data_IF_428058313875
#
_entry.id   IF_428058313875
#
_cell.length_a   1.000
_cell.length_b   1.000
_cell.length_c   1.000
_cell.angle_alpha   90.00
_cell.angle_beta   90.00
_cell.angle_gamma   90.00
#
_symmetry.space_group_name_H-M   'P 1'
#
loop_
_entity.id
_entity.type
_entity.pdbx_description
1 polymer ?
#
# COMPACT_ATOMS: atom_id res chain seq x y z
N UNK A 1 55.02 -30.57 -15.45
CA UNK A 1 55.39 -31.58 -16.69
C UNK A 1 54.78 -33.42 -15.80
N UNK A 2 54.40 -34.01 -17.18
CA UNK A 2 54.40 -35.39 -16.87
C UNK A 2 53.71 -36.56 -16.43
N UNK A 3 52.56 -36.37 -16.80
CA UNK A 3 52.45 -37.96 -16.85
C UNK A 3 51.94 -38.86 -15.63
N UNK A 4 50.88 -39.93 -15.83
CA UNK A 4 51.04 -40.66 -16.90
C UNK A 4 49.71 -41.59 -15.83
N UNK A 5 48.37 -42.18 -16.14
CA UNK A 5 47.69 -42.89 -16.88
C UNK A 5 47.05 -44.17 -15.74
N UNK A 6 45.96 -43.82 -15.51
CA UNK A 6 44.97 -44.88 -16.47
C UNK A 6 45.26 -46.28 -15.86
N UNK A 7 44.11 -47.25 -15.67
CA UNK A 7 43.67 -48.61 -16.36
C UNK A 7 42.41 -49.46 -15.70
N UNK A 8 41.63 -49.67 -16.31
CA UNK A 8 40.78 -50.66 -16.40
C UNK A 8 39.91 -51.32 -15.18
N UNK A 9 39.01 -51.86 -15.79
CA UNK A 9 37.56 -52.53 -16.08
C UNK A 9 36.33 -53.40 -15.44
N UNK A 10 35.02 -53.04 -15.84
CA UNK A 10 33.93 -54.25 -16.07
C UNK A 10 32.98 -53.96 -15.31
N UNK A 11 31.75 -53.44 -15.85
CA UNK A 11 30.56 -54.40 -16.46
C UNK A 11 29.63 -55.02 -15.66
N UNK A 12 28.68 -54.54 -15.16
CA UNK A 12 27.44 -55.77 -15.52
C UNK A 12 26.02 -55.13 -15.89
N UNK A 13 25.76 -55.33 -16.99
CA UNK A 13 24.64 -55.30 -18.05
C UNK A 13 23.40 -55.53 -17.28
N UNK A 14 22.55 -55.28 -17.40
CA UNK A 14 20.87 -55.56 -16.91
C UNK A 14 19.62 -54.83 -17.79
N UNK A 15 19.76 -55.11 -19.31
CA UNK A 15 18.77 -54.85 -19.55
C UNK A 15 17.25 -55.26 -19.82
N UNK A 16 16.00 -54.63 -19.48
CA UNK A 16 14.73 -54.62 -19.54
C UNK A 16 13.78 -53.77 -19.89
N UNK A 17 14.20 -53.06 -20.80
CA UNK A 17 12.35 -52.58 -21.67
C UNK A 17 11.21 -52.83 -20.60
N UNK A 18 11.00 -51.29 -20.25
CA UNK A 18 9.46 -51.13 -20.94
C UNK A 18 8.70 -49.59 -21.12
N UNK A 19 8.31 -49.42 -22.03
CA UNK A 19 8.60 -48.04 -23.02
C UNK A 19 7.13 -47.54 -21.93
N UNK A 20 6.35 -46.35 -22.00
CA UNK A 20 5.82 -45.34 -20.77
C UNK A 20 3.79 -46.29 -21.30
N UNK A 21 2.99 -46.20 -19.80
CA UNK A 21 1.68 -46.25 -19.79
C UNK A 21 1.39 -44.34 -19.89
N UNK A 22 1.01 -44.58 -21.24
CA UNK A 22 0.04 -43.19 -21.20
C UNK A 22 -0.96 -43.02 -20.99
N UNK A 23 -1.32 -42.76 -19.61
CA UNK A 23 -2.78 -42.04 -19.50
C UNK A 23 -3.95 -41.15 -19.62
N UNK A 24 -4.06 -41.75 -20.83
CA UNK A 24 -5.34 -41.54 -21.83
C UNK A 24 -6.35 -41.57 -20.95
N UNK A 25 -7.33 -40.35 -20.15
CA UNK A 25 -8.14 -39.61 -19.73
C UNK A 25 -9.18 -39.47 -20.96
N UNK A 26 -9.89 -40.68 -21.55
CA UNK A 26 -10.99 -40.41 -22.31
C UNK A 26 -12.33 -39.92 -21.93
N UNK A 27 -12.29 -38.41 -21.32
CA UNK A 27 -13.59 -37.87 -20.98
C UNK A 27 -13.98 -37.39 -22.26
N UNK A 28 -15.57 -38.25 -22.24
CA UNK A 28 -16.70 -37.78 -23.68
C UNK A 28 -17.00 -36.50 -22.89
N UNK A 29 -17.35 -35.12 -23.48
CA UNK A 29 -17.94 -34.04 -23.23
C UNK A 29 -19.21 -34.50 -22.95
N UNK A 30 -19.89 -35.00 -21.70
CA UNK A 30 -21.86 -34.30 -21.42
C UNK A 30 -21.72 -33.20 -21.64
N UNK A 31 -22.26 -32.74 -22.62
CA UNK A 31 -23.46 -31.87 -22.92
C UNK A 31 -24.57 -31.60 -22.26
N UNK A 32 -24.68 -31.11 -20.82
CA UNK A 32 -25.90 -30.37 -19.86
C UNK A 32 -26.16 -28.93 -20.51
N UNK A 33 -26.35 -29.03 -21.75
CA UNK A 33 -27.36 -27.64 -22.10
C UNK A 33 -28.74 -27.39 -20.68
N UNK A 34 -28.59 -27.25 -19.82
CA UNK A 34 -29.85 -26.40 -19.53
C UNK A 34 -30.40 -25.30 -19.77
N UNK A 35 -31.19 -25.22 -20.80
CA UNK A 35 -31.73 -23.79 -20.86
C UNK A 35 -32.92 -22.93 -20.53
N UNK A 36 -31.80 -22.81 -19.43
CA UNK A 36 -32.89 -21.33 -18.64
C UNK A 36 -33.80 -20.62 -19.29
N UNK A 37 -34.68 -21.35 -19.74
CA UNK A 37 -35.86 -20.58 -19.99
C UNK A 37 -36.42 -19.37 -18.94
N UNK A 38 -35.99 -18.54 -19.29
CA UNK A 38 -36.55 -16.98 -18.65
C UNK A 38 -38.01 -16.38 -18.90
N UNK A 39 -38.87 -17.01 -18.26
CA UNK A 39 -40.17 -16.84 -18.28
C UNK A 39 -40.32 -15.02 -18.14
N UNK A 40 -41.49 -13.99 -18.39
CA UNK A 40 -40.97 -13.03 -18.25
C UNK A 40 -41.55 -12.40 -16.90
N UNK A 41 -40.71 -12.26 -16.11
CA UNK A 41 -41.01 -11.51 -14.79
C UNK A 41 -41.62 -10.15 -14.62
N UNK A 42 -43.23 -9.99 -14.78
CA UNK A 42 -44.00 -8.41 -14.97
C UNK A 42 -43.32 -7.78 -13.31
N UNK A 43 -41.99 -6.30 -13.59
CA UNK A 43 -41.64 -5.64 -12.72
C UNK A 43 -43.09 -4.69 -11.86
N UNK A 44 -43.95 -4.90 -10.63
CA UNK A 44 -44.40 -4.15 -10.28
C UNK A 44 -43.88 -3.26 -9.57
N UNK A 45 -44.31 -1.88 -10.07
CA UNK A 45 -43.71 -0.73 -9.42
C UNK A 45 -44.35 -0.65 -8.02
N UNK A 46 -43.35 -0.07 -6.83
CA UNK A 46 -44.00 -0.30 -5.46
C UNK A 46 -44.75 1.75 -5.51
N UNK A 47 -45.98 1.37 -5.16
CA UNK A 47 -46.66 2.53 -4.99
C UNK A 47 -46.21 3.58 -3.47
N UNK A 48 -45.81 4.76 -3.90
CA UNK A 48 -45.48 6.24 -2.83
C UNK A 48 -45.82 6.40 -2.13
N UNK A 49 -45.63 6.04 -0.36
CA UNK A 49 -46.14 6.62 0.23
C UNK A 49 -45.09 7.30 0.89
N UNK A 50 -45.85 9.12 0.51
CA UNK A 50 -44.74 10.42 0.77
C UNK A 50 -45.20 10.58 2.42
N UNK A 51 -43.86 10.84 2.93
CA UNK A 51 -43.81 11.23 4.23
C UNK A 51 -43.17 12.84 4.20
N UNK A 52 -44.08 13.62 4.83
CA UNK A 52 -44.06 14.64 4.66
C UNK A 52 -42.64 15.54 5.54
N UNK A 53 -42.20 16.16 4.87
CA UNK A 53 -40.31 16.92 5.77
C UNK A 53 -41.93 18.20 6.09
N UNK A 54 -40.36 18.94 7.54
CA UNK A 54 -41.37 20.07 8.29
C UNK A 54 -40.75 21.17 7.70
N UNK A 55 -41.34 22.00 7.58
CA UNK A 55 -40.80 23.73 6.76
C UNK A 55 -40.74 24.36 7.64
N UNK A 56 -38.95 25.00 8.37
CA UNK A 56 -38.42 25.65 8.94
C UNK A 56 -38.72 27.08 8.32
N UNK A 57 -39.81 28.07 9.02
CA UNK A 57 -39.89 29.50 8.40
C UNK A 57 -38.71 30.29 9.10
N UNK A 58 -38.02 31.16 8.40
CA UNK A 58 -37.71 32.28 8.44
C UNK A 58 -38.29 33.33 9.13
N UNK A 59 -38.32 33.98 9.95
CA UNK A 59 -39.25 35.06 10.80
C UNK A 59 -38.01 36.11 10.76
N UNK A 60 -38.08 37.27 10.53
CA UNK A 60 -37.30 38.81 10.39
C UNK A 60 -38.43 39.45 11.25
N UNK A 61 -38.03 39.23 12.70
CA UNK A 61 -38.08 41.08 12.93
C UNK A 61 -37.22 41.93 13.73
N UNK A 62 -38.34 43.40 12.93
CA UNK A 62 -37.60 44.26 13.04
C UNK A 62 -38.05 44.77 14.36
N UNK A 63 -37.36 45.74 15.15
CA UNK A 63 -38.13 46.42 16.41
C UNK A 63 -36.65 47.72 15.90
N UNK A 64 -37.61 48.54 16.01
CA UNK A 64 -37.35 50.04 15.88
C UNK A 64 -36.87 50.89 17.08
N UNK A 65 -36.69 52.25 17.39
CA UNK A 65 -35.61 52.57 18.74
C UNK A 65 -36.76 53.25 19.59
N UNK A 66 -36.04 52.95 20.58
CA UNK A 66 -36.39 54.25 21.72
C UNK A 66 -35.06 54.79 22.71
N UNK A 67 -34.05 55.91 22.97
CA UNK A 67 -34.30 56.71 23.39
C UNK A 67 -32.81 56.81 24.24
N UNK A 68 -31.72 57.04 24.28
CA UNK A 68 -30.83 58.06 24.74
C UNK A 68 -31.16 58.14 26.43
N UNK A 69 -30.16 58.22 27.37
CA UNK A 69 -29.62 58.72 28.61
C UNK A 69 -28.39 58.95 28.71
N UNK A 70 -27.97 59.98 28.21
CA UNK A 70 -26.37 60.47 28.80
C UNK A 70 -25.95 60.15 30.48
N UNK A 71 -25.01 59.67 30.54
CA UNK A 71 -23.52 60.19 31.35
C UNK A 71 -22.33 59.31 31.41
N UNK A 72 -21.12 59.56 31.31
CA UNK A 72 -20.17 60.93 31.77
C UNK A 72 -19.11 60.79 31.18
N UNK A 73 -18.37 61.16 31.00
CA UNK A 73 -16.61 60.86 30.89
C UNK A 73 -16.05 61.04 32.01
N UNK A 74 -15.05 59.87 32.59
CA UNK A 74 -14.06 60.01 33.62
C UNK A 74 -12.84 58.90 32.59
N UNK A 75 -12.00 59.64 32.23
CA UNK A 75 -10.68 59.08 32.23
C UNK A 75 -9.75 59.16 33.43
N UNK A 76 -9.93 58.04 34.33
CA UNK A 76 -8.51 58.33 35.19
C UNK A 76 -7.85 57.44 35.03
N UNK A 77 -6.40 56.94 35.31
CA UNK A 77 -5.49 56.10 34.97
C UNK A 77 -5.25 55.65 36.45
N UNK A 78 -5.45 54.58 36.26
CA UNK A 78 -4.66 53.27 37.24
C UNK A 78 -3.98 52.18 36.31
N UNK A 79 -2.86 52.07 35.75
CA UNK A 79 -1.87 52.63 36.97
C UNK A 79 -1.33 50.81 37.18
N UNK A 80 -0.71 50.12 36.77
CA UNK A 80 0.28 48.83 37.46
C UNK A 80 -0.96 48.04 38.04
N UNK A 81 -1.32 46.93 37.28
CA UNK A 81 -1.59 45.49 38.22
C UNK A 81 -1.53 44.66 36.89
N UNK A 82 -0.53 44.67 36.21
CA UNK A 82 0.12 43.03 35.48
C UNK A 82 0.40 42.21 36.65
N UNK A 83 -0.42 41.93 37.28
CA UNK A 83 -0.03 40.78 38.47
C UNK A 83 0.06 39.45 37.59
N UNK A 84 1.20 38.76 37.26
CA UNK A 84 1.12 37.90 37.00
C UNK A 84 0.58 36.68 37.19
N UNK A 85 -0.37 36.02 36.13
CA UNK A 85 -1.27 34.77 36.34
C UNK A 85 -0.05 34.27 36.16
N UNK A 86 0.75 33.77 37.40
CA UNK A 86 1.45 32.66 37.84
C UNK A 86 0.47 30.99 37.18
N UNK A 87 0.84 30.58 36.07
CA UNK A 87 0.41 29.46 35.46
C UNK A 87 0.51 28.34 36.63
N UNK A 88 -0.20 27.96 36.72
CA UNK A 88 -0.33 26.83 38.52
C UNK A 88 0.71 26.05 38.27
N UNK A 89 1.98 25.38 38.70
CA UNK A 89 2.61 24.53 38.57
C UNK A 89 2.32 23.10 37.77
N UNK A 90 2.39 22.36 37.21
CA UNK A 90 1.43 21.41 36.76
C UNK A 90 1.35 20.43 38.09
N UNK A 91 0.90 20.28 38.13
CA UNK A 91 -0.11 19.04 39.57
C UNK A 91 0.39 17.82 39.06
N UNK A 92 1.74 17.39 39.51
CA UNK A 92 1.68 16.41 39.36
C UNK A 92 1.07 15.32 40.51
N UNK A 93 0.59 14.17 40.27
CA UNK A 93 -0.45 13.41 41.01
C UNK A 93 0.78 12.54 41.70
N UNK A 94 0.19 12.13 42.50
CA UNK A 94 0.38 11.17 43.94
C UNK A 94 0.22 9.94 43.27
N UNK A 95 1.30 8.89 43.51
CA UNK A 95 0.67 7.10 43.12
C UNK A 95 -0.49 6.79 43.86
N UNK A 96 -1.12 6.06 43.40
CA UNK A 96 -2.50 5.50 44.08
C UNK A 96 -2.28 4.78 45.15
N UNK A 97 -2.37 5.10 46.17
CA UNK A 97 -2.00 3.72 47.62
C UNK A 97 -2.59 2.79 47.23
N UNK A 98 -3.40 2.39 46.69
CA UNK A 98 -4.17 0.86 45.98
C UNK A 98 -4.35 0.87 44.32
N UNK A 99 -3.86 0.09 43.71
CA UNK A 99 -3.87 -0.32 42.45
C UNK A 99 -5.34 -1.35 42.53
N UNK A 100 -5.92 -1.10 41.12
CA UNK A 100 -7.14 -2.65 40.87
C UNK A 100 -5.92 -3.85 40.72
N UNK A 101 -5.99 -5.10 41.39
CA UNK A 101 -6.11 -6.35 41.37
C UNK A 101 -5.51 -6.49 39.95
N UNK A 102 -4.57 -6.53 39.53
CA UNK A 102 -3.68 -6.97 38.08
C UNK A 102 -3.24 -5.15 37.01
N UNK A 103 -3.29 -4.58 37.96
CA UNK A 103 -2.86 -3.24 37.11
C UNK A 103 -1.41 -3.39 37.18
N UNK A 104 -0.19 -3.31 36.94
CA UNK A 104 0.96 -2.33 37.11
C UNK A 104 1.03 -1.20 36.62
N UNK A 105 1.67 -0.21 37.80
CA UNK A 105 1.93 1.13 37.00
C UNK A 105 3.49 1.05 36.55
N UNK A 106 4.04 1.63 35.62
CA UNK A 106 5.17 1.93 35.06
C UNK A 106 5.42 3.53 34.85
N UNK A 107 6.89 4.00 34.84
CA UNK A 107 7.54 5.40 35.12
C UNK A 107 7.37 5.51 33.54
N UNK A 108 7.76 6.30 32.92
CA UNK A 108 7.99 7.14 31.54
C UNK A 108 9.53 7.05 31.24
N UNK A 109 10.17 6.74 32.37
CA UNK A 109 11.87 6.65 31.37
C UNK A 109 11.97 5.11 31.45
N UNK A 110 11.64 4.54 32.71
CA UNK A 110 11.42 3.04 32.32
C UNK A 110 10.83 2.31 30.54
N UNK A 111 9.64 3.44 30.28
CA UNK A 111 9.20 3.14 28.98
C UNK A 111 9.93 3.47 27.87
N UNK A 112 11.08 4.58 28.02
CA UNK A 112 12.25 5.49 27.06
C UNK A 112 12.60 4.33 27.17
N UNK A 113 13.44 3.38 28.05
CA UNK A 113 14.30 2.42 27.65
C UNK A 113 13.96 1.29 26.56
N UNK A 114 12.81 0.99 26.41
CA UNK A 114 12.16 0.51 25.58
C UNK A 114 11.90 0.58 24.34
N UNK A 115 12.97 1.05 23.45
CA UNK A 115 13.13 2.16 21.97
C UNK A 115 13.60 1.23 21.22
N UNK A 116 13.66 2.09 20.14
CA UNK A 116 13.97 1.47 18.77
C UNK A 116 15.47 0.48 18.74
N UNK A 117 16.22 0.72 19.24
CA UNK A 117 17.36 0.18 19.77
C UNK A 117 17.85 -0.99 20.56
N UNK A 118 16.57 -1.13 22.04
CA UNK A 118 16.22 -1.97 22.84
C UNK A 118 15.92 -3.88 21.92
N UNK A 119 16.30 -4.60 22.82
CA UNK A 119 15.19 -6.02 22.57
C UNK A 119 13.78 -6.09 22.44
N UNK A 120 13.02 -5.20 23.40
CA UNK A 120 11.78 -5.14 23.41
C UNK A 120 11.44 -3.75 23.21
N UNK A 121 10.13 -3.19 22.48
CA UNK A 121 9.38 -1.97 21.99
C UNK A 121 8.28 -1.98 22.39
N UNK A 122 8.23 -0.91 23.48
CA UNK A 122 7.27 -0.42 24.68
C UNK A 122 6.98 0.74 23.76
N UNK A 123 5.15 1.05 23.57
CA UNK A 123 4.85 2.28 23.34
C UNK A 123 3.93 2.63 23.84
N UNK A 124 3.18 3.99 24.00
CA UNK A 124 1.81 4.09 24.90
C UNK A 124 1.02 5.12 24.34
N UNK A 125 -0.54 4.83 24.46
CA UNK A 125 -1.39 5.83 24.38
C UNK A 125 -2.11 6.17 25.62
N UNK A 126 -2.99 7.40 25.75
CA UNK A 126 -3.13 7.93 27.23
C UNK A 126 -2.27 7.54 28.08
N UNK A 127 -2.82 6.63 29.22
CA UNK A 127 -2.29 6.49 30.37
C UNK A 127 -2.04 4.62 30.19
N UNK A 128 -2.10 3.81 29.26
CA UNK A 128 -1.97 2.43 28.83
C UNK A 128 -0.35 2.51 27.61
N UNK A 129 0.07 1.64 28.49
CA UNK A 129 1.27 0.82 27.74
C UNK A 129 1.48 -0.20 27.43
N UNK A 130 2.03 -0.62 26.05
CA UNK A 130 1.74 -2.11 25.49
C UNK A 130 3.22 -2.64 24.80
N UNK A 131 3.65 -3.62 24.85
CA UNK A 131 4.58 -4.14 24.36
C UNK A 131 4.43 -4.26 22.98
N UNK A 132 4.13 -3.88 22.09
CA UNK A 132 4.48 -4.68 20.67
C UNK A 132 5.84 -5.46 19.87
N UNK A 133 6.56 -5.65 20.63
CA UNK A 133 7.63 -6.87 20.37
C UNK A 133 7.18 -7.92 19.16
N UNK A 134 5.92 -8.44 19.69
CA UNK A 134 5.38 -9.86 18.49
C UNK A 134 4.94 -9.32 17.88
N UNK A 135 4.37 -7.72 17.92
CA UNK A 135 3.57 -7.47 16.75
C UNK A 135 4.30 -6.89 15.48
N UNK A 136 5.36 -6.07 15.95
CA UNK A 136 6.99 -5.67 14.83
C UNK A 136 6.53 -6.11 13.12
N UNK A 137 6.46 -7.40 13.39
CA UNK A 137 6.81 -8.43 12.46
C UNK A 137 5.53 -8.57 11.63
N UNK A 138 4.33 -8.14 11.99
CA UNK A 138 2.68 -8.28 11.58
C UNK A 138 2.91 -6.75 11.15
N UNK A 139 3.45 -5.75 11.40
CA UNK A 139 2.67 -3.83 11.26
C UNK A 139 2.59 -4.02 9.79
N UNK A 140 1.26 -3.41 9.11
CA UNK A 140 1.12 -2.94 7.64
C UNK A 140 2.35 -2.38 7.62
N UNK A 141 2.83 -0.84 8.16
CA UNK A 141 3.98 -0.35 7.68
C UNK A 141 5.01 -0.53 7.94
N UNK A 142 5.78 -2.02 8.53
CA UNK A 142 6.94 -2.61 8.46
C UNK A 142 7.85 -2.09 9.91
N UNK A 143 8.85 -1.82 10.17
CA UNK A 143 9.91 -1.08 10.75
C UNK A 143 9.37 0.29 11.30
N UNK A 144 8.76 1.12 9.94
CA UNK A 144 8.69 2.13 10.38
C UNK A 144 7.95 2.32 11.33
N UNK A 145 6.93 1.43 12.41
CA UNK A 145 6.28 1.18 13.86
C UNK A 145 7.46 1.85 14.86
N UNK A 146 8.70 1.39 14.74
CA UNK A 146 9.81 1.60 15.77
C UNK A 146 10.01 2.84 15.82
N UNK A 147 9.80 3.53 14.91
CA UNK A 147 9.92 5.42 14.86
C UNK A 147 8.99 5.90 16.70
N UNK A 148 7.72 5.05 16.56
CA UNK A 148 7.38 5.14 17.96
C UNK A 148 8.18 4.85 19.33
N UNK A 149 8.55 3.25 18.94
CA UNK A 149 8.93 2.57 19.99
C UNK A 149 10.11 3.66 21.26
N UNK A 150 9.60 3.22 22.65
CA UNK A 150 9.94 4.46 23.72
C UNK A 150 8.77 5.32 24.02
N UNK A 151 8.13 5.54 22.94
CA UNK A 151 7.03 6.75 22.72
C UNK A 151 5.80 6.97 22.59
N UNK A 152 4.65 8.28 22.85
CA UNK A 152 3.46 8.14 22.34
C UNK A 152 2.90 8.23 21.22
N UNK A 153 1.59 7.06 20.84
CA UNK A 153 1.34 6.62 20.00
C UNK A 153 0.06 7.84 19.03
N UNK A 154 0.14 8.73 19.98
CA UNK A 154 -0.68 9.74 19.50
C UNK A 154 -0.39 11.05 18.34
N UNK A 155 0.78 10.84 18.07
CA UNK A 155 1.16 12.06 17.07
C UNK A 155 0.82 10.76 16.34
N UNK A 156 1.68 10.14 16.07
CA UNK A 156 1.09 8.56 14.59
C UNK A 156 -0.24 8.52 14.38
N UNK A 157 -0.93 8.82 15.56
CA UNK A 157 -2.78 8.19 15.07
C UNK A 157 -3.40 9.26 14.30
N UNK A 158 -2.56 10.15 14.91
CA UNK A 158 -3.41 11.76 14.15
C UNK A 158 -2.96 11.91 12.66
N UNK A 159 -1.57 11.54 12.66
CA UNK A 159 -0.85 11.55 11.20
C UNK A 159 -1.46 10.11 10.21
N UNK A 160 -1.40 9.03 10.78
CA UNK A 160 -2.10 8.16 9.73
C UNK A 160 -3.47 7.14 10.42
N UNK A 161 -4.58 8.36 10.03
CA UNK A 161 -5.80 8.00 9.97
C UNK A 161 -6.09 6.46 9.98
N UNK A 162 -5.40 5.99 9.47
CA UNK A 162 -6.30 3.89 9.24
C UNK A 162 -6.51 3.48 10.48
N UNK A 163 -5.14 3.88 11.58
CA UNK A 163 -5.03 3.31 13.00
C UNK A 163 -6.21 3.84 13.85
N UNK A 164 -7.14 5.15 13.25
CA UNK A 164 -8.12 5.39 14.07
C UNK A 164 -9.45 4.15 13.97
N UNK A 165 -9.29 3.10 13.42
CA UNK A 165 -10.27 2.25 12.56
C UNK A 165 -10.34 0.93 14.42
N UNK A 166 -11.72 0.85 14.57
CA UNK A 166 -12.05 -0.11 15.71
C UNK A 166 -10.83 -1.15 15.87
N UNK A 167 -10.74 -1.84 14.64
CA UNK A 167 -10.09 -3.25 14.79
C UNK A 167 -8.81 -3.00 14.86
N UNK A 168 -8.08 -1.49 14.53
CA UNK A 168 -6.70 -1.81 14.81
C UNK A 168 -6.67 -1.27 16.22
N UNK A 169 -7.31 -0.41 17.24
CA UNK A 169 -7.64 -0.69 19.04
C UNK A 169 -7.49 -2.09 19.28
N UNK A 170 -8.59 -2.57 18.64
CA UNK A 170 -8.93 -4.21 19.09
C UNK A 170 -7.51 -4.85 19.08
N UNK A 171 -6.72 -4.62 17.64
CA UNK A 171 -5.77 -5.68 17.86
C UNK A 171 -4.24 -4.85 18.87
N UNK A 172 -4.47 -3.53 18.74
CA UNK A 172 -3.08 -2.92 20.19
C UNK A 172 -3.65 -3.30 21.76
N UNK A 173 -4.88 -3.42 21.91
CA UNK A 173 -5.27 -4.30 23.31
C UNK A 173 -4.77 -5.34 23.48
N UNK A 174 -4.31 -6.11 22.75
CA UNK A 174 -4.06 -7.36 22.87
C UNK A 174 -2.53 -7.62 23.29
N UNK A 175 -1.52 -6.23 22.91
CA UNK A 175 -0.49 -5.72 23.96
C UNK A 175 -0.50 -5.18 25.12
N UNK A 176 -1.80 -4.73 25.86
CA UNK A 176 -1.33 -4.03 27.13
C UNK A 176 -0.73 -4.49 28.21
N UNK A 177 0.42 -4.27 28.87
CA UNK A 177 0.85 -4.49 29.74
C UNK A 177 0.39 -3.80 31.21
N UNK A 178 0.62 -2.27 30.91
CA UNK A 178 0.68 -2.08 32.32
C UNK A 178 0.11 -0.54 31.82
N UNK A 179 -0.42 0.62 33.09
CA UNK A 179 -0.21 2.05 33.09
C UNK A 179 0.78 2.83 33.55
N UNK A 180 0.49 4.29 32.73
CA UNK A 180 1.54 5.05 33.54
C UNK A 180 1.48 5.56 34.61
N UNK A 181 2.76 5.78 35.54
CA UNK A 181 2.24 6.23 37.09
C UNK A 181 2.00 7.79 36.59
N UNK A 182 0.88 8.02 37.18
CA UNK A 182 0.31 9.29 37.76
C UNK A 182 1.27 10.57 37.69
N UNK A 183 2.03 10.17 38.73
CA UNK A 183 3.41 11.19 38.85
C UNK A 183 4.01 11.64 37.50
N UNK A 184 3.94 10.57 35.98
CA UNK A 184 4.51 11.25 34.84
C UNK A 184 3.21 11.93 34.02
N UNK A 185 2.40 11.96 34.66
CA UNK A 185 1.14 13.01 34.42
C UNK A 185 0.75 14.08 34.11
N UNK A 186 0.72 15.43 32.85
CA UNK A 186 0.28 16.39 33.48
C UNK A 186 -0.87 16.34 33.21
N UNK A 187 -1.32 17.17 33.84
CA UNK A 187 -3.19 17.26 33.53
C UNK A 187 -3.82 16.10 33.20
N UNK A 188 -3.42 14.72 34.03
CA UNK A 188 -4.21 13.55 33.69
C UNK A 188 -3.62 12.90 32.39
N UNK A 189 -2.36 13.46 31.44
CA UNK A 189 -2.68 13.40 30.19
C UNK A 189 -0.93 12.60 30.08
N UNK A 190 0.02 11.48 29.60
CA UNK A 190 0.88 11.37 29.10
C UNK A 190 1.88 12.40 27.96
N UNK A 191 2.78 13.01 28.39
CA UNK A 191 3.56 14.15 27.89
C UNK A 191 3.45 13.39 26.25
N UNK A 192 2.75 13.75 25.23
CA UNK A 192 2.86 13.82 23.96
C UNK A 192 3.73 14.40 22.94
N UNK A 193 5.08 14.02 22.55
CA UNK A 193 5.78 14.82 21.93
C UNK A 193 4.98 14.91 20.22
N UNK A 194 6.22 15.84 19.91
CA UNK A 194 5.87 16.44 18.69
C UNK A 194 6.59 15.70 17.53
N UNK A 195 5.89 15.02 16.52
CA UNK A 195 6.42 14.19 15.24
C UNK A 195 6.39 15.04 14.36
N UNK A 196 7.32 15.37 13.58
CA UNK A 196 7.30 15.45 12.34
C UNK A 196 6.38 14.99 11.33
N UNK A 197 5.46 16.05 10.22
CA UNK A 197 4.38 14.92 9.67
C UNK A 197 5.03 14.74 8.73
N UNK A 198 5.29 13.34 8.11
CA UNK A 198 6.04 12.78 7.04
C UNK A 198 5.47 13.07 5.25
N UNK A 199 4.01 13.15 5.47
CA UNK A 199 3.13 13.63 4.45
C UNK A 199 3.14 15.34 4.46
N UNK A 200 3.70 15.89 5.38
CA UNK A 200 3.91 17.42 4.80
C UNK A 200 4.47 17.76 3.63
N UNK A 201 5.70 16.94 2.96
CA UNK A 201 6.43 17.31 1.69
C UNK A 201 5.34 16.27 0.04
N UNK A 202 3.92 15.89 0.51
CA UNK A 202 3.39 15.27 -0.24
C UNK A 202 3.07 15.72 -1.54
N UNK A 203 3.02 14.66 -3.18
CA UNK A 203 2.39 16.17 -3.97
C UNK A 203 1.23 16.27 -3.84
N UNK A 204 0.98 17.64 -4.35
CA UNK A 204 -0.45 17.99 -4.72
C UNK A 204 -1.02 17.31 -5.94
N UNK A 205 -2.21 16.48 -5.30
CA UNK A 205 -2.91 15.50 -6.71
C UNK A 205 -4.06 16.15 -7.23
N UNK A 206 -4.07 15.91 -8.65
CA UNK A 206 -5.55 16.52 -9.45
C UNK A 206 -6.91 16.27 -8.45
N UNK A 207 -7.79 16.93 -8.48
CA UNK A 207 -9.20 16.93 -7.08
C UNK A 207 -10.47 15.78 -8.52
N UNK A 208 -10.09 15.59 -9.31
CA UNK A 208 -10.56 14.60 -10.03
C UNK A 208 -10.58 13.58 -9.81
N UNK A 209 -9.41 12.87 -9.11
CA UNK A 209 -9.30 11.58 -8.77
C UNK A 209 -10.03 11.49 -7.83
N UNK A 210 -10.58 10.13 -7.44
CA UNK A 210 -11.30 9.57 -6.60
C UNK A 210 -10.44 8.87 -5.26
N UNK A 211 -10.84 9.64 -4.14
CA UNK A 211 -9.49 9.65 -3.09
C UNK A 211 -10.82 8.59 -1.73
N UNK A 212 -9.61 7.33 -1.74
CA UNK A 212 -10.23 6.50 -0.84
C UNK A 212 -9.36 6.79 0.53
N UNK A 213 -8.05 7.36 0.79
CA UNK A 213 -7.37 7.51 1.71
C UNK A 213 -6.52 8.91 1.95
N UNK A 214 -5.98 9.96 2.59
CA UNK A 214 -5.26 10.79 2.23
C UNK A 214 -4.04 10.75 2.95
N UNK A 215 -3.95 9.97 3.45
CA UNK A 215 -2.86 9.96 4.59
C UNK A 215 -2.44 8.31 4.89
N UNK A 216 -1.83 7.33 3.91
CA UNK A 216 -1.22 7.94 3.09
C UNK A 216 -1.95 7.76 1.95
N UNK A 217 -1.40 9.00 0.57
CA UNK A 217 -2.92 8.83 -0.49
C UNK A 217 -2.67 7.84 -0.73
N UNK A 218 -4.34 7.86 -1.47
CA UNK A 218 -4.57 6.33 -1.90
C UNK A 218 -5.87 6.97 -3.28
N UNK A 219 -5.76 7.25 -4.42
CA UNK A 219 -7.04 7.54 -5.32
C UNK A 219 -7.06 6.97 -6.32
N UNK A 220 -8.27 6.55 -6.97
CA UNK A 220 -8.72 6.06 -8.15
C UNK A 220 -8.48 7.14 -9.36
N UNK A 221 -8.14 6.35 -10.71
CA UNK A 221 -8.44 6.97 -11.93
C UNK A 221 -10.33 6.98 -12.01
N UNK A 222 -10.59 8.18 -12.41
CA UNK A 222 -11.79 8.01 -12.64
C UNK A 222 -12.52 7.47 -13.67
N UNK A 223 -13.64 6.39 -13.77
CA UNK A 223 -14.02 5.54 -15.06
C UNK A 223 -14.06 6.69 -16.32
N UNK A 224 -14.20 7.94 -16.36
CA UNK A 224 -13.99 8.65 -17.36
C UNK A 224 -12.92 8.71 -18.22
N UNK A 225 -11.76 8.24 -17.61
CA UNK A 225 -10.75 8.96 -17.97
C UNK A 225 -10.08 7.34 -18.12
N UNK A 226 -10.80 6.27 -18.00
CA UNK A 226 -10.39 5.15 -18.47
C UNK A 226 -10.77 4.75 -19.91
N UNK A 227 -11.26 5.48 -20.80
CA UNK A 227 -12.06 5.30 -21.82
C UNK A 227 -10.65 5.33 -22.51
N UNK A 228 -9.77 6.39 -22.27
CA UNK A 228 -8.08 6.35 -23.42
C UNK A 228 -7.43 5.18 -22.85
N UNK A 229 -7.06 4.68 -24.44
CA UNK A 229 -5.85 3.63 -23.97
C UNK A 229 -4.69 3.90 -23.03
N UNK A 230 -3.89 5.24 -23.12
CA UNK A 230 -3.24 5.66 -22.88
C UNK A 230 -3.93 6.44 -21.45
N UNK A 231 -4.05 6.45 -19.98
CA UNK A 231 -4.50 7.04 -19.08
C UNK A 231 -3.47 8.50 -18.63
N UNK A 232 -3.92 9.56 -19.19
CA UNK A 232 -3.33 10.97 -18.85
C UNK A 232 -2.23 10.51 -17.21
N UNK A 233 -1.43 11.20 -17.35
CA UNK A 233 -0.22 10.83 -15.62
C UNK A 233 -1.09 11.10 -14.60
N UNK A 234 -1.30 12.87 -14.52
CA UNK A 234 -2.56 13.22 -13.69
C UNK A 234 -3.84 12.58 -13.34
N UNK A 235 -4.19 11.68 -14.03
CA UNK A 235 -5.53 10.85 -13.42
C UNK A 235 -4.70 8.98 -13.31
N UNK A 236 -3.78 9.16 -13.35
CA UNK A 236 -3.33 8.12 -13.00
C UNK A 236 -3.27 7.47 -11.61
N UNK A 237 -3.99 6.37 -11.44
CA UNK A 237 -4.13 5.81 -9.75
C UNK A 237 -3.32 5.79 -8.75
N UNK A 238 -3.57 6.44 -8.02
CA UNK A 238 -2.04 6.59 -6.82
C UNK A 238 -2.56 5.46 -5.88
N UNK A 239 -1.37 4.37 -5.43
CA UNK A 239 -1.26 3.38 -4.58
C UNK A 239 -0.39 4.15 -3.33
N UNK A 240 -0.53 4.29 -2.16
CA UNK A 240 1.10 4.48 -1.09
C UNK A 240 0.59 3.73 -0.10
N UNK A 241 1.63 2.86 0.03
CA UNK A 241 1.76 2.71 1.19
C UNK A 241 2.21 3.54 2.74
N UNK A 242 2.60 4.37 2.44
CA UNK A 242 3.62 5.01 3.35
C UNK A 242 3.52 6.55 3.11
N UNK A 243 4.39 7.53 2.94
CA UNK A 243 4.34 8.95 2.01
C UNK A 243 5.35 9.02 1.17
N UNK A 244 5.13 9.86 0.57
CA UNK A 244 6.01 10.11 -1.00
C UNK A 244 7.83 10.50 -0.74
N UNK A 245 8.26 9.78 -0.67
CA UNK A 245 9.70 10.25 -0.60
C UNK A 245 9.91 11.70 -1.07
N UNK A 246 10.69 12.57 -0.62
CA UNK A 246 11.81 13.75 -1.21
C UNK A 246 12.15 13.54 -1.71
N UNK A 247 12.39 13.33 -2.74
CA UNK A 247 13.77 13.09 -3.47
C UNK A 247 13.86 14.05 -4.63
N UNK A 248 14.40 15.18 -4.74
CA UNK A 248 14.86 16.05 -5.44
C UNK A 248 15.96 16.12 -6.88
N UNK A 249 16.78 15.58 -6.08
CA UNK A 249 18.08 15.00 -7.41
C UNK A 249 17.84 13.67 -8.18
N UNK A 250 17.53 13.61 -9.08
CA UNK A 250 16.67 12.95 -9.89
C UNK A 250 18.39 11.94 -10.45
N UNK A 251 19.41 12.43 -10.89
CA UNK A 251 20.48 12.13 -11.30
C UNK A 251 21.82 11.20 -10.58
N UNK A 252 21.57 12.09 -9.06
CA UNK A 252 22.06 11.66 -7.70
C UNK A 252 21.84 10.24 -7.41
N UNK A 253 20.08 10.23 -7.76
CA UNK A 253 20.22 8.70 -7.08
C UNK A 253 20.57 7.67 -7.14
N UNK A 254 20.81 6.60 -6.03
CA UNK A 254 21.83 5.42 -5.83
C UNK A 254 21.06 4.07 -5.92
N UNK A 255 20.85 3.19 -6.85
CA UNK A 255 20.45 1.96 -7.54
C UNK A 255 21.84 1.20 -6.75
N UNK A 256 21.72 0.43 -5.84
CA UNK A 256 22.36 -0.89 -5.29
C UNK A 256 21.97 -2.29 -5.95
N UNK A 257 22.86 -3.21 -6.40
CA UNK A 257 22.60 -4.49 -6.95
C UNK A 257 23.14 -5.11 -5.83
N UNK A 258 22.84 -5.78 -5.04
CA UNK A 258 23.38 -6.49 -3.85
C UNK A 258 23.38 -7.87 -4.63
N UNK A 259 24.85 -9.07 -5.16
CA UNK A 259 24.71 -10.07 -5.94
C UNK A 259 25.00 -11.11 -4.71
N UNK A 260 24.58 -12.47 -5.23
CA UNK A 260 24.17 -13.82 -4.66
C UNK A 260 25.54 -14.32 -3.70
N UNK A 261 26.68 -14.00 -4.07
CA UNK A 261 27.76 -13.61 -3.01
C UNK A 261 27.97 -12.29 -1.72
N UNK A 262 27.35 -11.54 -2.00
CA UNK A 262 27.34 -10.34 -1.45
C UNK A 262 27.85 -9.29 -2.51
N UNK A 263 28.41 -8.96 -3.02
CA UNK A 263 29.00 -8.01 -4.24
C UNK A 263 27.99 -7.26 -4.02
N UNK A 264 28.74 -6.12 -3.27
CA UNK A 264 27.53 -4.90 -4.12
C UNK A 264 28.13 -4.07 -5.59
N UNK A 265 27.28 -3.60 -6.42
CA UNK A 265 27.33 -2.89 -7.23
C UNK A 265 26.31 -1.85 -7.66
N UNK A 266 27.09 -0.61 -8.08
CA UNK A 266 25.75 0.70 -7.55
C UNK A 266 26.61 1.33 -8.55
N UNK A 267 24.80 1.89 -9.38
CA UNK A 267 24.17 2.48 -10.58
C UNK A 267 23.93 4.34 -9.77
N UNK A 268 24.11 4.93 -10.32
CA UNK A 268 23.30 6.43 -10.05
C UNK A 268 21.96 6.62 -11.51
N UNK A 269 21.44 7.02 -11.48
CA UNK A 269 20.31 6.88 -12.25
C UNK A 269 20.69 7.34 -13.67
N UNK A 270 22.41 8.96 -13.19
CA UNK A 270 22.66 9.32 -14.55
C UNK A 270 23.66 8.18 -15.26
N UNK A 271 23.97 7.22 -14.61
CA UNK A 271 25.23 6.17 -14.94
C UNK A 271 23.73 5.33 -15.80
N UNK A 272 22.59 4.59 -15.37
CA UNK A 272 21.77 3.89 -15.57
C UNK A 272 21.30 4.85 -17.48
N UNK A 273 20.71 5.97 -17.66
CA UNK A 273 20.84 6.52 -18.81
C UNK A 273 21.96 6.91 -19.73
N UNK A 274 23.50 6.38 -19.60
CA UNK A 274 24.20 6.92 -19.65
C UNK A 274 24.87 4.95 -20.86
N UNK A 275 24.72 4.16 -19.49
CA UNK A 275 25.28 2.93 -19.64
C UNK A 275 24.65 2.26 -20.60
N UNK A 276 23.26 1.85 -20.57
CA UNK A 276 22.29 1.06 -21.17
C UNK A 276 21.31 1.84 -22.22
N UNK A 277 20.95 1.05 -22.86
CA UNK A 277 19.94 1.65 -24.58
C UNK A 277 18.52 1.75 -23.56
N UNK A 278 18.00 2.68 -23.66
CA UNK A 278 16.59 2.86 -23.12
C UNK A 278 15.69 2.03 -23.79
N UNK A 279 14.34 1.53 -23.35
CA UNK A 279 13.41 1.06 -24.08
C UNK A 279 12.21 1.46 -23.49
N UNK A 280 10.71 1.80 -24.56
CA UNK A 280 9.80 2.22 -24.29
C UNK A 280 9.09 0.99 -24.35
N UNK A 281 7.94 0.94 -23.22
CA UNK A 281 6.64 -0.29 -23.29
C UNK A 281 5.59 0.74 -23.21
N UNK A 282 4.90 0.44 -23.74
CA UNK A 282 2.79 0.03 -23.30
C UNK A 282 2.45 -0.71 -22.13
N UNK A 283 2.51 -0.48 -20.90
CA UNK A 283 1.91 -1.46 -20.15
C UNK A 283 1.16 -1.07 -19.14
N UNK A 284 -0.17 -1.86 -18.39
CA UNK A 284 -0.79 -1.73 -17.42
C UNK A 284 -0.47 -2.03 -15.89
N UNK A 285 -0.62 -0.99 -15.13
CA UNK A 285 -0.81 -1.41 -14.07
C UNK A 285 -2.10 -1.69 -13.06
N UNK A 286 -2.22 -2.85 -12.80
CA UNK A 286 -3.25 -3.34 -12.21
C UNK A 286 -3.05 -3.45 -10.70
N UNK A 287 -3.97 -2.62 -9.97
CA UNK A 287 -4.15 -3.18 -8.12
C UNK A 287 -4.42 -4.48 -7.91
N UNK A 288 -4.16 -4.98 -6.76
CA UNK A 288 -4.52 -5.82 -6.37
C UNK A 288 -6.26 -6.10 -5.91
N UNK A 289 -6.49 -4.82 -5.09
CA UNK A 289 -7.33 -4.38 -4.59
C UNK A 289 -8.98 -4.11 -5.07
N UNK A 290 -8.34 -4.02 -7.04
CA UNK A 290 -9.15 -3.32 -7.98
C UNK A 290 -10.59 -3.76 -8.03
N UNK A 291 -11.55 -3.35 -7.65
CA UNK A 291 -12.92 -4.21 -7.36
C UNK A 291 -13.55 -4.74 -5.99
N UNK A 292 -12.40 -3.92 -5.22
CA UNK A 292 -12.91 -4.50 -3.90
C UNK A 292 -14.39 -4.40 -3.06
N UNK A 293 -14.68 -3.12 -3.41
CA UNK A 293 -16.10 -2.11 -3.59
C UNK A 293 -17.17 -3.11 -3.93
N UNK A 294 -16.88 -3.97 -4.61
CA UNK A 294 -18.14 -5.06 -5.42
C UNK A 294 -17.70 -6.18 -4.66
N UNK A 295 -16.97 -6.70 -4.60
CA UNK A 295 -16.51 -7.67 -3.34
C UNK A 295 -17.35 -7.65 -2.17
N UNK A 296 -16.65 -6.49 -1.26
CA UNK A 296 -17.78 -6.30 -0.26
C UNK A 296 -19.15 -6.05 -0.46
N UNK A 297 -19.51 -5.20 -1.34
CA UNK A 297 -21.21 -5.22 -1.47
C UNK A 297 -21.66 -7.04 -1.82
N UNK A 298 -21.29 -7.48 -2.05
CA UNK A 298 -21.63 -9.16 -3.03
C UNK A 298 -21.72 -10.10 -1.82
N UNK A 299 -20.69 -9.84 -0.96
CA UNK A 299 -20.87 -10.69 0.06
C UNK A 299 -20.43 -10.28 1.45
N UNK A 300 -19.44 -10.32 1.90
CA UNK A 300 -19.09 -10.13 3.41
C UNK A 300 -18.27 -8.92 3.37
N UNK A 301 -18.40 -7.76 4.75
CA UNK A 301 -16.93 -6.53 4.77
C UNK A 301 -15.94 -7.11 4.19
N UNK A 302 -15.30 -6.57 3.51
CA UNK A 302 -13.52 -6.25 2.99
C UNK A 302 -12.62 -5.76 3.97
N UNK A 303 -11.49 -6.11 4.48
CA UNK A 303 -10.28 -5.33 4.77
C UNK A 303 -9.95 -4.75 3.95
N UNK A 304 -9.75 -3.76 3.89
CA UNK A 304 -8.82 -2.71 2.87
C UNK A 304 -9.30 -1.79 2.28
N UNK A 305 -9.18 -0.95 1.28
CA UNK A 305 -8.91 0.60 0.36
C UNK A 305 -10.63 -0.41 -0.63
N UNK A 306 -11.46 0.75 -0.22
CA UNK A 306 -12.42 0.14 -0.85
C UNK A 306 -12.70 0.78 -2.45
N UNK A 307 -11.62 0.07 -3.65
CA UNK A 307 -11.48 0.27 -4.65
C UNK A 307 -12.74 0.69 -5.26
N UNK A 308 -13.55 1.24 -6.35
CA UNK A 308 -14.16 0.97 -7.51
C UNK A 308 -13.61 0.11 -8.56
N UNK A 309 -14.05 0.17 -9.73
CA UNK A 309 -13.28 0.32 -10.69
C UNK A 309 -11.61 0.54 -11.68
N UNK A 310 -11.33 1.87 -11.13
CA UNK A 310 -10.35 2.72 -11.57
C UNK A 310 -8.93 2.16 -10.42
N UNK A 311 -8.53 1.63 -9.55
CA UNK A 311 -7.37 1.01 -9.57
C UNK A 311 -6.71 0.52 -10.29
N UNK A 312 -6.60 1.05 -11.64
CA UNK A 312 -5.78 0.35 -12.88
C UNK A 312 -5.71 1.56 -13.89
N UNK A 313 -4.58 1.53 -14.03
CA UNK A 313 -4.01 2.40 -15.39
C UNK A 313 -2.89 2.27 -16.33
N UNK A 314 -2.81 2.50 -17.54
CA UNK A 314 -2.27 2.13 -18.85
C UNK A 314 -1.16 3.54 -19.15
N UNK A 315 0.17 3.24 -19.55
CA UNK A 315 0.80 4.15 -19.44
C UNK A 315 1.68 3.50 -20.18
N UNK A 316 2.98 4.53 -21.02
CA UNK A 316 3.66 4.46 -21.92
C UNK A 316 4.85 4.57 -20.81
N UNK A 317 5.95 3.89 -20.33
CA UNK A 317 7.12 3.69 -19.58
C UNK A 317 8.11 3.35 -19.89
N UNK A 318 9.31 4.54 -20.01
CA UNK A 318 10.36 4.20 -20.43
C UNK A 318 11.83 4.53 -19.45
N UNK A 319 12.98 3.35 -19.46
CA UNK A 319 13.92 3.04 -18.98
C UNK A 319 14.54 2.37 -19.36
N UNK A 320 15.18 1.61 -18.55
CA UNK A 320 16.35 0.60 -18.78
C UNK A 320 15.49 -0.89 -18.59
N UNK A 321 16.58 -2.42 -19.55
CA UNK A 321 15.57 -3.62 -19.23
C UNK A 321 16.55 -3.36 -17.85
N UNK A 322 16.18 -4.61 -16.78
CA UNK A 322 16.51 -5.11 -15.68
C UNK A 322 17.49 -6.09 -15.97
N UNK A 323 17.21 -6.74 -16.84
CA UNK A 323 18.22 -7.94 -17.10
C UNK A 323 19.40 -7.65 -18.10
N UNK A 324 19.02 -6.50 -18.57
CA UNK A 324 21.01 -5.50 -19.02
C UNK A 324 21.68 -5.27 -18.44
N UNK A 325 20.76 -4.35 -17.07
CA UNK A 325 21.98 -4.12 -15.71
C UNK A 325 22.17 -5.25 -14.94
N UNK A 326 21.60 -6.47 -14.85
CA UNK A 326 21.98 -7.17 -14.42
C UNK A 326 23.06 -8.33 -14.70
N UNK A 327 22.98 -8.37 -15.88
CA UNK A 327 24.28 -8.62 -16.81
C UNK A 327 25.44 -8.22 -16.47
N UNK A 328 25.31 -6.29 -16.45
CA UNK A 328 26.36 -5.13 -16.32
C UNK A 328 26.88 -5.58 -15.01
N UNK A 329 25.64 -5.83 -13.84
CA UNK A 329 26.59 -6.30 -12.19
C UNK A 329 26.93 -8.34 -12.23
N UNK A 330 27.19 -8.74 -13.39
CA UNK A 330 27.75 -9.74 -13.32
C UNK A 330 26.76 -11.02 -13.03
N UNK A 331 25.47 -10.74 -13.16
CA UNK A 331 24.61 -11.75 -13.14
C UNK A 331 25.24 -12.98 -14.25
N UNK A 332 25.02 -14.10 -14.34
CA UNK A 332 25.05 -15.21 -15.79
C UNK A 332 23.99 -15.34 -16.03
N UNK A 333 23.80 -14.48 -16.97
CA UNK A 333 22.17 -14.86 -18.05
C UNK A 333 21.61 -15.85 -18.43
N UNK A 334 22.98 -16.90 -19.25
CA UNK A 334 22.94 -17.76 -19.69
C UNK A 334 22.76 -19.18 -18.74
N UNK A 335 23.56 -19.51 -17.95
CA UNK A 335 23.63 -20.28 -16.99
C UNK A 335 23.45 -19.18 -15.64
N UNK A 336 22.13 -19.06 -14.96
CA UNK A 336 22.00 -18.48 -13.69
C UNK A 336 22.51 -19.65 -12.63
N UNK A 337 22.93 -19.24 -11.33
CA UNK A 337 23.35 -20.23 -10.51
C UNK A 337 21.71 -20.93 -10.23
N UNK A 338 21.19 -22.06 -9.81
CA UNK A 338 20.25 -22.58 -9.76
C UNK A 338 19.90 -22.41 -8.00
N UNK A 339 20.82 -21.95 -7.17
CA UNK A 339 20.09 -21.40 -5.86
C UNK A 339 19.93 -19.75 -6.28
N UNK A 340 19.36 -19.13 -7.27
CA UNK A 340 18.80 -18.11 -7.13
C UNK A 340 17.91 -18.23 -8.06
N UNK A 341 16.63 -17.79 -7.21
CA UNK A 341 15.55 -18.11 -7.50
C UNK A 341 14.48 -16.57 -7.50
N UNK A 342 15.16 -15.61 -6.81
CA UNK A 342 14.55 -14.16 -6.82
C UNK A 342 15.00 -12.91 -6.98
N UNK A 343 14.14 -12.23 -7.69
CA UNK A 343 14.95 -10.35 -7.01
C UNK A 343 14.11 -9.98 -5.88
N UNK A 344 14.83 -9.80 -4.77
CA UNK A 344 14.13 -8.75 -4.39
C UNK A 344 14.41 -7.41 -4.38
N UNK A 345 13.11 -6.38 -4.20
CA UNK A 345 13.14 -4.89 -4.50
C UNK A 345 12.55 -4.28 -3.48
N UNK A 346 13.49 -3.25 -2.69
CA UNK A 346 13.67 -2.37 -1.94
C UNK A 346 13.41 -0.87 -2.55
N UNK A 347 11.84 -0.51 -1.95
CA UNK A 347 12.15 0.96 -2.04
C UNK A 347 12.40 1.53 -0.90
N UNK A 348 12.40 3.33 -1.11
CA UNK A 348 12.50 4.39 -0.08
C UNK A 348 11.71 4.08 1.25
N UNK A 349 12.28 4.17 2.84
CA UNK A 349 10.87 3.71 3.72
C UNK A 349 11.60 2.15 3.67
N UNK A 350 10.30 1.43 4.06
CA UNK A 350 10.36 0.17 4.25
C UNK A 350 9.34 -0.82 3.23
N UNK A 351 9.16 -0.46 2.11
CA UNK A 351 8.52 -1.07 1.27
C UNK A 351 8.89 -1.62 0.35
N UNK A 352 9.07 -3.22 0.36
CA UNK A 352 9.44 -4.27 -0.19
C UNK A 352 8.67 -5.18 -1.23
N UNK A 353 8.94 -6.01 -2.28
CA UNK A 353 8.52 -6.82 -3.08
C UNK A 353 9.50 -8.20 -3.70
N UNK A 354 8.90 -8.86 -4.19
CA UNK A 354 9.92 -9.67 -5.00
C UNK A 354 9.02 -10.47 -6.42
N UNK A 355 10.38 -10.70 -7.50
CA UNK A 355 9.89 -11.50 -8.58
C UNK A 355 10.09 -12.87 -8.84
N UNK A 356 10.17 -13.90 -9.33
CA UNK A 356 11.28 -15.08 -9.72
C UNK A 356 12.13 -14.60 -10.40
N UNK A 357 12.93 -15.04 -10.73
CA UNK A 357 14.59 -14.87 -11.79
C UNK A 357 13.80 -15.11 -12.83
N UNK A 358 13.56 -15.91 -12.80
CA UNK A 358 13.11 -16.18 -14.63
C UNK A 358 12.07 -14.93 -15.41
N UNK A 359 11.56 -14.56 -14.76
CA UNK A 359 10.62 -13.04 -14.87
C UNK A 359 11.39 -12.30 -15.26
N UNK A 360 12.59 -11.96 -14.43
CA UNK A 360 13.37 -10.66 -14.35
C UNK A 360 14.34 -10.55 -15.67
N UNK A 361 14.87 -12.09 -15.91
CA UNK A 361 16.10 -12.33 -16.53
C UNK A 361 15.16 -13.27 -18.40
N UNK A 362 14.40 -12.85 -18.11
CA UNK A 362 13.66 -13.34 -19.59
C UNK A 362 14.00 -12.71 -21.11
N UNK A 363 14.39 -13.16 -21.84
CA UNK A 363 15.37 -12.81 -22.99
C UNK A 363 14.22 -11.73 -23.71
N UNK A 364 13.11 -12.27 -23.73
CA UNK A 364 11.85 -11.74 -24.51
C UNK A 364 10.87 -10.63 -23.49
N UNK A 365 11.64 -11.05 -21.94
CA UNK A 365 10.98 -10.32 -21.02
C UNK A 365 10.84 -8.48 -21.06
N UNK A 366 10.49 -7.68 -20.01
CA UNK A 366 9.47 -6.11 -21.03
C UNK A 366 10.02 -5.44 -19.49
N UNK A 367 10.64 -6.51 -18.26
CA UNK A 367 11.03 -5.44 -16.76
C UNK A 367 12.05 -4.22 -16.85
N UNK A 368 11.47 -3.36 -16.80
CA UNK A 368 12.00 -2.08 -16.85
C UNK A 368 12.34 -1.53 -15.44
N UNK A 369 13.81 -0.78 -15.37
CA UNK A 369 13.86 0.05 -14.30
C UNK A 369 13.54 1.80 -14.74
N UNK A 370 12.02 1.92 -14.85
CA UNK A 370 11.64 3.13 -15.16
C UNK A 370 11.88 4.38 -14.25
N UNK A 371 12.37 5.38 -15.61
CA UNK A 371 12.30 6.80 -14.77
C UNK A 371 11.65 7.97 -15.29
N UNK A 372 10.77 7.19 -16.51
CA UNK A 372 10.02 8.22 -17.09
C UNK A 372 8.47 7.27 -17.37
N UNK A 373 7.12 8.44 -17.48
CA UNK A 373 5.98 8.11 -17.79
C UNK A 373 5.15 9.03 -18.55
N UNK A 374 4.47 8.19 -19.81
CA UNK A 374 3.69 8.78 -20.73
C UNK A 374 4.87 10.28 -21.51
N UNK A 375 6.44 9.87 -21.60
CA UNK A 375 7.33 10.75 -22.14
C UNK A 375 7.88 11.75 -20.99
N UNK A 376 7.36 11.68 -20.56
CA UNK A 376 7.56 12.85 -19.24
C UNK A 376 8.64 12.20 -18.07
N UNK A 377 9.65 13.04 -16.89
CA UNK A 377 10.24 12.15 -15.97
C UNK A 377 9.31 11.54 -15.13
N UNK A 378 9.17 10.46 -14.21
CA UNK A 378 8.21 9.92 -12.94
C UNK A 378 7.57 11.06 -12.30
N UNK A 379 6.20 10.95 -12.44
CA UNK A 379 5.84 12.06 -11.44
C UNK A 379 6.56 11.34 -9.78
N UNK A 380 6.20 12.36 -8.77
CA UNK A 380 7.18 11.78 -7.66
C UNK A 380 6.11 10.81 -7.40
N UNK A 381 4.57 10.64 -6.87
CA UNK A 381 3.45 9.56 -6.52
C UNK A 381 4.00 8.36 -7.30
N UNK A 382 4.59 7.87 -8.39
CA UNK A 382 4.77 7.26 -9.40
C UNK A 382 6.01 6.71 -9.04
N UNK A 383 6.97 7.26 -8.66
CA UNK A 383 8.23 6.66 -8.09
C UNK A 383 9.20 7.32 -8.52
N UNK A 384 9.38 8.78 -8.97
CA UNK A 384 10.66 9.49 -9.22
C UNK A 384 11.42 9.31 -7.82
N UNK A 385 12.94 9.51 -8.33
CA UNK A 385 13.27 9.38 -9.87
C UNK A 385 13.30 7.78 -10.50
N UNK A 386 12.99 6.76 -9.44
CA UNK A 386 13.34 5.45 -10.13
C UNK A 386 12.39 4.15 -10.00
N UNK A 387 12.08 3.67 -10.44
CA UNK A 387 10.99 2.93 -9.98
C UNK A 387 11.40 1.27 -10.88
N UNK A 388 11.30 -0.16 -10.32
CA UNK A 388 10.91 -1.33 -10.97
C UNK A 388 9.32 -1.06 -12.07
N UNK A 389 9.60 -1.24 -13.18
CA UNK A 389 8.08 -2.04 -13.55
C UNK A 389 8.37 -3.15 -14.42
N UNK A 390 7.33 -3.89 -13.63
CA UNK A 390 6.93 -5.31 -14.03
C UNK A 390 5.56 -5.68 -14.53
N UNK A 391 5.84 -5.83 -15.99
CA UNK A 391 4.46 -6.10 -17.26
C UNK A 391 3.88 -7.53 -16.81
N UNK A 392 2.52 -7.79 -16.95
CA UNK A 392 2.05 -8.50 -16.44
C UNK A 392 1.92 -9.14 -15.28
N UNK A 393 2.18 -8.32 -14.41
CA UNK A 393 2.54 -8.96 -12.77
C UNK A 393 1.55 -7.87 -12.32
N UNK A 394 0.75 -8.33 -10.73
CA UNK A 394 0.00 -7.05 -10.14
C UNK A 394 1.30 -6.48 -9.58
N UNK A 395 0.62 -5.12 -9.56
CA UNK A 395 1.28 -4.14 -9.68
C UNK A 395 2.18 -3.19 -7.95
N UNK A 396 1.90 -4.41 -7.22
CA UNK A 396 2.24 -4.45 -5.73
C UNK A 396 3.68 -5.05 -6.17
N UNK A 397 4.32 -5.40 -7.31
CA UNK A 397 5.68 -5.85 -7.66
C UNK A 397 6.99 -5.15 -8.36
N UNK A 398 5.76 -4.15 -8.69
CA UNK A 398 6.03 -3.08 -9.25
C UNK A 398 6.95 -1.73 -8.51
N UNK A 399 7.63 -1.77 -7.45
CA UNK A 399 7.78 -0.85 -6.37
C UNK A 399 8.64 0.22 -7.13
N UNK A 400 7.97 0.89 -6.40
CA UNK A 400 8.34 2.97 -6.66
C UNK A 400 9.72 3.33 -5.40
N UNK A 401 10.25 4.18 -6.06
CA UNK A 401 11.47 5.13 -5.25
C UNK A 401 12.51 3.96 -4.97
N UNK A 402 12.66 3.29 -6.01
CA UNK A 402 13.53 1.61 -5.77
C UNK A 402 15.14 2.29 -5.29
N UNK A 403 15.74 1.56 -4.08
CA UNK A 403 16.70 1.88 -4.16
C UNK A 403 18.35 0.53 -3.99
N UNK A 404 17.03 -0.48 -3.89
CA UNK A 404 18.11 -1.54 -3.95
C UNK A 404 17.52 -2.65 -4.48
N UNK A 405 18.46 -3.78 -4.68
CA UNK A 405 17.82 -4.37 -5.35
C UNK A 405 18.72 -6.02 -5.14
N UNK A 406 18.40 -7.20 -4.51
CA UNK A 406 19.01 -8.19 -4.20
C UNK A 406 18.91 -9.42 -4.90
N UNK A 407 19.74 -10.28 -5.29
CA UNK A 407 19.50 -11.79 -5.73
C UNK A 407 19.15 -12.30 -4.43
N UNK A 408 18.82 -13.63 -4.33
CA UNK A 408 18.02 -14.15 -3.66
C UNK A 408 17.65 -15.45 -3.74
N UNK A 409 17.91 -16.58 -3.39
CA UNK A 409 16.99 -17.78 -3.02
C UNK A 409 15.69 -17.77 -2.66
N UNK A 410 15.34 -16.52 -1.75
CA UNK A 410 14.13 -16.56 -1.47
C UNK A 410 13.09 -15.49 -1.75
N UNK A 411 11.90 -15.57 -1.65
CA UNK A 411 10.72 -14.21 -2.04
C UNK A 411 11.79 -13.35 -0.86
N UNK A 412 11.13 -12.36 -0.84
CA UNK A 412 11.05 -10.58 -0.04
C UNK A 412 10.64 -11.58 1.52
N UNK A 413 11.34 -11.08 1.95
CA UNK A 413 10.68 -10.70 3.54
C UNK A 413 9.65 -9.98 3.84
N UNK A 414 9.69 -9.01 3.26
CA UNK A 414 8.34 -7.75 3.52
C UNK A 414 7.27 -8.17 4.10
N UNK A 415 6.69 -7.56 4.50
CA UNK A 415 4.96 -8.05 5.40
C UNK A 415 4.62 -7.64 4.16
N UNK A 416 4.65 -7.00 2.80
CA UNK A 416 3.48 -7.19 1.76
C UNK A 416 3.94 -8.10 0.65
N UNK A 417 5.07 -8.74 0.51
CA UNK A 417 5.35 -10.40 -0.25
C UNK A 417 4.27 -11.26 0.82
N UNK A 418 5.23 -11.63 1.96
CA UNK A 418 4.40 -12.84 2.58
C UNK A 418 3.16 -12.80 3.54
N UNK A 419 2.70 -11.55 3.85
CA UNK A 419 1.35 -11.54 4.81
C UNK A 419 0.79 -9.89 4.07
N UNK A 420 0.67 -10.12 2.69
CA UNK A 420 -0.40 -9.29 1.96
C UNK A 420 -0.46 -9.95 0.60
N UNK A 421 -1.52 -9.50 -0.46
CA UNK A 421 -1.63 -9.81 -1.88
C UNK A 421 -1.26 -11.25 -1.88
N UNK A 422 -2.28 -11.89 -1.23
CA UNK A 422 -2.47 -13.60 -1.03
C UNK A 422 -3.92 -13.79 -1.24
N UNK A 423 -4.01 -14.51 -2.37
CA UNK A 423 -5.55 -14.90 -2.28
C UNK A 423 -5.89 -16.35 -1.67
N UNK A 424 -6.85 -16.17 -0.89
CA UNK A 424 -7.20 -16.79 -0.51
C UNK A 424 -9.09 -17.35 -0.63
N UNK A 425 -9.42 -19.08 -0.22
CA UNK A 425 -10.21 -19.35 -0.48
C UNK A 425 -11.78 -18.78 0.18
N UNK A 426 -12.70 -18.40 -0.12
CA UNK A 426 -14.00 -17.83 0.60
C UNK A 426 -14.41 -18.34 1.90
N UNK A 427 -13.88 -19.76 2.82
CA UNK A 427 -14.01 -20.42 3.90
C UNK A 427 -12.86 -19.59 4.64
N UNK A 428 -12.03 -18.75 4.53
CA UNK A 428 -11.03 -18.63 5.02
C UNK A 428 -11.53 -17.14 5.76
N UNK A 429 -11.31 -16.89 7.03
CA UNK A 429 -11.39 -15.91 7.93
C UNK A 429 -10.29 -15.05 7.78
N UNK A 430 -10.36 -13.56 7.69
CA UNK A 430 -9.07 -12.51 7.47
C UNK A 430 -8.47 -12.52 8.86
N UNK A 431 -9.22 -12.70 9.95
CA UNK A 431 -8.49 -12.61 11.49
C UNK A 431 -7.35 -13.35 11.61
N UNK A 432 -7.02 -14.74 10.81
CA UNK A 432 -5.77 -15.64 11.23
C UNK A 432 -5.93 -16.12 9.82
N UNK A 433 -5.28 -15.81 8.85
CA UNK A 433 -4.79 -16.72 7.38
C UNK A 433 -3.94 -17.35 7.51
N UNK A 434 -3.72 -18.54 7.32
CA UNK A 434 -2.86 -18.89 7.34
C UNK A 434 -1.67 -18.92 5.78
N UNK A 435 -0.68 -17.75 6.38
CA UNK A 435 -0.07 -16.95 4.88
C UNK A 435 0.48 -17.79 4.17
N UNK A 436 1.48 -19.22 4.32
CA UNK A 436 1.94 -20.03 3.79
C UNK A 436 1.13 -20.76 3.05
N UNK A 437 -0.30 -21.22 3.51
CA UNK A 437 -1.18 -21.97 2.73
C UNK A 437 -1.10 -21.44 1.29
N UNK A 438 -0.89 -19.57 0.87
CA UNK A 438 -1.09 -19.40 -0.63
C UNK A 438 -0.14 -18.40 -1.04
N UNK A 439 0.61 -19.04 -2.12
CA UNK A 439 1.65 -18.09 -2.70
C UNK A 439 1.16 -16.79 -2.94
N UNK A 440 2.46 -15.50 -2.98
CA UNK A 440 2.46 -14.30 -3.58
C UNK A 440 2.04 -14.00 -4.93
N UNK A 441 0.66 -13.12 -4.85
CA UNK A 441 0.14 -12.58 -6.01
C UNK A 441 1.15 -12.81 -7.19
N UNK A 442 1.45 -13.33 -8.15
CA UNK A 442 2.67 -13.23 -9.01
C UNK A 442 1.91 -11.88 -10.44
N UNK A 443 1.45 -13.34 -11.83
CA UNK A 443 0.57 -12.53 -12.29
C UNK A 443 -0.58 -12.39 -11.83
N UNK A 444 -1.73 -11.64 -12.68
CA UNK A 444 -3.22 -11.50 -12.63
C UNK A 444 -3.92 -12.13 -13.45
N UNK A 445 -5.04 -12.79 -13.04
CA UNK A 445 -6.51 -13.60 -13.48
C UNK A 445 -7.11 -13.06 -14.56
N UNK A 446 -6.99 -13.03 -15.48
CA UNK A 446 -8.50 -12.04 -16.65
C UNK A 446 -9.31 -11.00 -15.53
N UNK A 447 -9.49 -9.64 -16.30
CA UNK A 447 -10.30 -8.98 -15.37
C UNK A 447 -10.67 -8.04 -17.02
N UNK A 448 -12.11 -7.23 -16.37
CA UNK A 448 -12.81 -6.65 -17.27
C UNK A 448 -14.10 -5.86 -16.56
N UNK A 449 -14.31 -4.70 -17.07
CA UNK A 449 -15.73 -4.15 -16.41
C UNK A 449 -16.14 -2.61 -17.01
N UNK A 450 -16.82 -2.89 -17.10
CA UNK A 450 -17.80 -1.49 -18.12
C UNK A 450 -17.42 0.15 -16.97
N UNK A 451 -16.71 0.62 -17.76
CA UNK A 451 -16.98 2.23 -17.78
C UNK A 451 -17.58 3.06 -17.83
N UNK A 452 -18.54 2.87 -18.59
CA UNK A 452 -19.62 3.49 -19.56
C UNK A 452 -20.79 2.36 -19.94
N UNK A 453 -21.90 3.27 -19.54
CA UNK A 453 -23.53 2.75 -20.25
C UNK A 453 -23.96 3.90 -21.20
N UNK A 454 -24.26 3.44 -22.71
CA UNK A 454 -25.23 4.90 -23.16
C UNK A 454 -26.37 3.67 -23.73
N UNK A 455 -27.46 4.48 -23.18
CA UNK A 455 -28.55 4.05 -23.81
C UNK A 455 -28.63 4.88 -24.72
N UNK A 456 -29.08 3.73 -26.25
CA UNK A 456 -28.86 3.90 -27.65
C UNK A 456 -30.19 4.45 -27.78
N UNK A 457 -31.47 5.19 -28.18
CA UNK A 457 -32.39 5.02 -28.34
C UNK A 457 -33.08 3.70 -29.64
N UNK A 458 -33.84 2.80 -29.96
CA UNK A 458 -33.70 2.05 -31.09
C UNK A 458 -33.73 2.26 -32.68
N UNK A 459 -34.44 3.71 -32.87
CA UNK A 459 -34.21 4.74 -34.22
C UNK A 459 -32.90 5.07 -34.67
N UNK A 460 -32.07 5.50 -33.31
CA UNK A 460 -30.79 5.47 -33.70
C UNK A 460 -29.64 4.70 -34.15
N UNK A 461 -29.61 3.29 -33.47
CA UNK A 461 -28.89 2.11 -34.23
C UNK A 461 -27.70 2.47 -35.38
N UNK A 462 -28.73 2.58 -36.58
CA UNK A 462 -28.25 2.97 -37.81
C UNK A 462 -27.68 3.67 -38.02
N UNK A 463 -28.13 5.04 -37.65
CA UNK A 463 -27.05 5.86 -37.73
C UNK A 463 -25.64 6.81 -36.46
N UNK A 464 -25.41 5.41 -36.13
CA UNK A 464 -25.03 5.63 -35.04
C UNK A 464 -23.19 4.85 -35.35
N UNK A 465 -22.14 5.35 -35.15
CA UNK A 465 -20.56 4.91 -35.06
C UNK A 465 -20.78 3.55 -34.39
N UNK A 466 -21.72 3.29 -33.39
CA UNK A 466 -21.91 1.53 -33.46
C UNK A 466 -22.25 0.27 -34.44
N UNK A 467 -23.08 1.19 -35.90
CA UNK A 467 -23.08 -0.04 -36.57
C UNK A 467 -22.02 -0.71 -37.18
N UNK A 468 -20.80 0.36 -37.12
CA UNK A 468 -19.81 -0.40 -37.12
C UNK A 468 -18.48 -1.43 -36.60
N UNK A 469 -19.37 -1.56 -35.35
CA UNK A 469 -18.73 -2.57 -34.45
C UNK A 469 -19.30 -3.98 -34.26
N UNK A 470 -20.72 -3.72 -34.85
CA UNK A 470 -21.73 -4.92 -34.91
C UNK A 470 -21.62 -5.58 -36.35
N UNK A 471 -20.68 -5.36 -37.53
CA UNK A 471 -20.39 -6.06 -38.74
C UNK A 471 -18.63 -6.21 -38.73
#
# INVERSE_FOLDING_TARGET
MNNTASWTARLLRADRRSSPARCQVHGTPVRHQRAFHAGPTRWSAPTSSAVKAPRAARGWTRIGPTRVARVGIAVVAVGLAYGLVASAPPVLAESPEELPPNQRLIRLDEIHEHNRTADTYWVFRGDKVYDITDWVPNHPGGEVILRAAGGSLEPYWNIFTIHQKQEVYDVLEQYFIARIDPRDLVDGKAPTGQVEDPFKNDPIRDSALIQHSERPCNSETPESELRSYITPTEKFYVRNHLWVPDLHEADSHRLTIELFDGEEVVYTVADLRKKFKEYSITATLQCSGNRRSHMTQASRPTVGLQWGVGAIGTATWSGVRLRDVLADAGLDLQEPDEDIKHLKFVGAEAYGASIPIDKAIDRHGDVLLAFSMNGQPLPRDHGFPLRVLVPGHVAARSVKWLSKIVISDEESTSQWQRRDYKCFGPNVRASHPDWDSAPAIQETPVQSAITSVRRVQADKLLDSALARVLQ
#
